data_IF_937290594317
#
_entry.id   IF_937290594317
#
_cell.length_a   1.000
_cell.length_b   1.000
_cell.length_c   1.000
_cell.angle_alpha   90.00
_cell.angle_beta   90.00
_cell.angle_gamma   90.00
#
_symmetry.space_group_name_H-M   'P 1'
#
loop_
_entity.id
_entity.type
_entity.pdbx_description
1 polymer ?
#
# COMPACT_ATOMS: atom_id res chain seq x y z
N UNK A 1 -0.40 23.18 -13.86
CA UNK A 1 -1.82 22.47 -13.50
C UNK A 1 -1.51 22.16 -11.61
N UNK A 2 -2.66 22.47 -11.21
CA UNK A 2 -3.01 22.90 -9.68
C UNK A 2 -3.40 21.57 -9.13
N UNK A 3 -3.01 21.38 -7.99
CA UNK A 3 -3.51 20.11 -7.28
C UNK A 3 -4.77 20.61 -6.10
N UNK A 4 -5.81 19.42 -6.22
CA UNK A 4 -7.16 19.45 -5.53
C UNK A 4 -6.77 19.07 -4.45
N UNK A 5 -7.28 20.43 -3.49
CA UNK A 5 -7.18 20.59 -1.95
C UNK A 5 -8.26 19.58 -1.33
N UNK A 6 -8.34 18.58 -1.18
CA UNK A 6 -9.52 17.65 -0.50
C UNK A 6 -9.24 17.76 1.12
N UNK A 7 -10.40 18.19 1.38
CA UNK A 7 -10.90 18.65 3.14
C UNK A 7 -10.84 17.03 3.51
N UNK A 8 -10.91 16.38 4.94
CA UNK A 8 -11.09 15.69 6.17
C UNK A 8 -12.25 15.55 5.88
N UNK A 9 -12.81 13.66 5.61
CA UNK A 9 -13.62 13.07 5.10
C UNK A 9 -13.65 11.61 4.87
N UNK A 10 -14.37 10.72 4.63
CA UNK A 10 -14.82 10.00 3.52
C UNK A 10 -13.63 9.84 2.41
N UNK A 11 -13.70 10.76 1.45
CA UNK A 11 -13.47 11.07 0.06
C UNK A 11 -11.83 10.67 0.18
N UNK A 12 -10.81 10.77 1.49
CA UNK A 12 -9.82 10.73 1.12
C UNK A 12 -9.22 9.04 1.48
N UNK A 13 -10.25 8.67 2.78
CA UNK A 13 -10.36 6.76 2.36
C UNK A 13 -10.30 6.48 1.18
N UNK A 14 -11.64 6.84 0.42
CA UNK A 14 -11.91 6.34 -0.91
C UNK A 14 -10.60 6.53 -1.94
N UNK A 15 -10.25 7.69 -1.74
CA UNK A 15 -8.89 7.70 -3.01
C UNK A 15 -7.93 6.60 -2.23
N UNK A 16 -7.56 6.89 -1.26
CA UNK A 16 -6.22 5.69 -1.35
C UNK A 16 -7.11 4.38 -0.92
N UNK A 17 -7.77 3.81 -0.92
CA UNK A 17 -8.65 2.64 -1.11
C UNK A 17 -8.01 2.47 -2.72
N UNK A 18 -8.79 3.50 -3.03
CA UNK A 18 -8.62 3.23 -4.80
C UNK A 18 -7.62 3.44 -5.76
N UNK A 19 -6.59 4.04 -5.30
CA UNK A 19 -4.83 4.17 -5.22
C UNK A 19 -4.05 2.75 -5.11
N UNK A 20 -5.19 2.22 -4.00
CA UNK A 20 -4.32 1.02 -3.19
C UNK A 20 -4.51 -0.25 -3.67
N UNK A 21 -6.01 -0.53 -4.46
CA UNK A 21 -6.81 -1.78 -4.93
C UNK A 21 -7.48 -2.01 -5.70
N UNK A 22 -7.32 -0.32 -6.84
CA UNK A 22 -8.22 -0.18 -7.74
C UNK A 22 -7.32 -1.64 -8.85
N UNK A 23 -8.14 -2.00 -9.77
CA UNK A 23 -8.54 -3.21 -10.60
C UNK A 23 -6.75 -2.93 -11.12
N UNK A 24 -6.61 -2.24 -11.81
CA UNK A 24 -5.06 -1.74 -12.54
C UNK A 24 -3.96 -1.18 -11.90
N UNK A 25 -4.36 -0.75 -10.65
CA UNK A 25 -3.39 0.13 -9.50
C UNK A 25 -2.34 -1.18 -8.64
N UNK A 26 -3.00 -2.17 -8.64
CA UNK A 26 -2.80 -3.60 -7.85
C UNK A 26 -2.24 -2.98 -6.38
N UNK A 27 -1.78 -3.79 -5.56
CA UNK A 27 -1.73 -3.68 -4.05
C UNK A 27 -0.43 -2.83 -3.69
N UNK A 28 -0.23 -1.54 -4.25
CA UNK A 28 0.78 -0.72 -4.51
C UNK A 28 1.35 -0.27 -3.03
N UNK A 29 2.51 -0.19 -2.53
CA UNK A 29 3.39 -0.17 -1.05
C UNK A 29 2.80 1.37 -1.59
N UNK A 30 2.98 2.02 -0.11
CA UNK A 30 2.74 3.64 0.24
C UNK A 30 3.51 4.56 -0.65
N UNK A 31 4.43 3.93 -0.82
CA UNK A 31 4.90 5.44 -1.50
C UNK A 31 4.59 5.38 -2.88
N UNK A 32 4.66 4.43 -3.41
CA UNK A 32 3.47 4.20 -5.06
C UNK A 32 2.33 5.13 -4.75
N UNK A 33 1.58 4.63 -3.79
CA UNK A 33 0.10 5.37 -3.46
C UNK A 33 0.23 6.35 -3.59
N UNK A 34 1.23 6.68 -2.11
CA UNK A 34 1.47 8.29 -2.59
C UNK A 34 1.82 9.17 -3.69
N UNK A 35 2.58 8.88 -4.25
CA UNK A 35 3.96 9.15 -5.13
C UNK A 35 1.58 9.64 -5.97
N UNK A 36 1.04 8.78 -6.50
CA UNK A 36 0.15 8.71 -7.23
C UNK A 36 -0.75 9.97 -7.07
N UNK A 37 -0.95 9.46 -5.50
CA UNK A 37 -2.29 10.81 -5.49
C UNK A 37 -1.84 11.71 -5.35
N UNK A 38 -0.21 12.34 -4.97
CA UNK A 38 0.23 13.42 -4.86
C UNK A 38 0.44 14.18 -6.07
N UNK A 39 0.08 13.41 -7.29
CA UNK A 39 0.43 13.47 -8.54
C UNK A 39 -1.07 15.29 -9.10
N UNK A 40 -2.11 14.32 -8.31
CA UNK A 40 -3.50 15.22 -8.56
C UNK A 40 -4.38 15.58 -7.62
N UNK A 41 -3.86 15.15 -6.19
CA UNK A 41 -4.16 15.65 -4.91
C UNK A 41 -3.71 16.06 -3.92
N UNK A 42 -4.06 17.20 -2.90
CA UNK A 42 -3.34 17.62 -1.71
C UNK A 42 -4.22 17.58 -0.56
N UNK A 43 -3.70 16.98 0.67
CA UNK A 43 -4.02 17.03 1.89
C UNK A 43 -3.00 17.11 2.71
N UNK A 44 -3.47 18.20 4.02
CA UNK A 44 -2.19 17.65 5.23
C UNK A 44 -1.84 15.85 6.19
N UNK A 45 -1.04 15.70 5.76
CA UNK A 45 -0.56 13.90 6.83
C UNK A 45 -1.00 13.14 5.74
N UNK A 46 -1.15 12.99 4.26
CA UNK A 46 -1.10 12.37 3.05
C UNK A 46 -0.57 11.03 3.25
N UNK A 47 0.54 10.80 3.95
CA UNK A 47 1.70 9.62 3.88
C UNK A 47 0.57 8.85 5.58
N UNK A 48 0.43 9.44 6.61
CA UNK A 48 -0.35 9.11 7.61
C UNK A 48 -1.09 7.96 7.01
N UNK A 49 -2.48 8.48 6.18
CA UNK A 49 -3.76 8.00 5.78
C UNK A 49 -3.43 6.90 4.97
N UNK A 50 -2.10 7.17 4.14
CA UNK A 50 -1.72 6.06 3.18
C UNK A 50 -1.07 5.11 3.70
N UNK A 51 -0.10 5.18 5.19
CA UNK A 51 0.86 4.00 5.75
C UNK A 51 -1.10 3.27 6.83
N UNK A 52 -1.61 4.10 7.19
CA UNK A 52 -2.99 3.47 8.15
C UNK A 52 -3.58 2.68 7.36
N UNK A 53 -3.90 2.63 5.88
CA UNK A 53 -4.49 2.05 5.09
C UNK A 53 -3.70 0.72 4.61
N UNK A 54 -2.50 1.18 4.26
CA UNK A 54 -1.40 -0.28 3.77
C UNK A 54 -1.74 -1.10 5.19
N UNK A 55 -1.46 -0.82 5.86
CA UNK A 55 -1.00 -2.04 7.21
C UNK A 55 -2.11 -2.31 7.66
N UNK A 56 -3.57 -1.62 7.28
CA UNK A 56 -4.48 -3.05 7.35
C UNK A 56 -4.75 -3.68 6.43
N UNK A 57 -4.20 -3.88 4.71
CA UNK A 57 -4.34 -4.09 4.04
C UNK A 57 -3.89 -6.16 4.01
N UNK A 58 -4.94 -6.65 3.97
CA UNK A 58 -4.92 -8.39 4.56
C UNK A 58 -3.50 -8.67 3.72
N UNK A 59 -4.11 -8.43 2.12
CA UNK A 59 -3.39 -8.60 0.86
C UNK A 59 -1.70 -8.86 1.22
N UNK A 60 -1.46 -7.82 1.11
CA UNK A 60 -0.33 -6.72 1.36
C UNK A 60 0.38 -7.47 2.98
N UNK A 61 -0.34 -7.82 3.93
CA UNK A 61 0.15 -8.49 5.26
C UNK A 61 0.63 -9.87 4.79
N UNK A 62 -0.21 -11.09 3.96
CA UNK A 62 -0.35 -11.82 3.53
C UNK A 62 0.93 -11.95 2.82
N UNK A 63 1.51 -11.43 1.96
CA UNK A 63 2.36 -11.31 0.88
C UNK A 63 3.32 -10.75 1.89
N UNK A 64 3.45 -10.05 2.61
CA UNK A 64 4.81 -10.32 3.28
C UNK A 64 4.74 -10.77 4.07
N UNK A 65 4.25 -11.75 4.77
CA UNK A 65 4.66 -12.73 5.67
C UNK A 65 4.70 -14.12 4.86
N UNK A 66 4.72 -13.97 3.74
CA UNK A 66 5.21 -15.02 2.73
C UNK A 66 7.07 -14.68 2.40
N UNK A 67 7.13 -13.43 2.92
CA UNK A 67 8.52 -13.11 2.30
C UNK A 67 9.50 -13.72 3.61
N UNK A 68 9.27 -14.69 4.77
CA UNK A 68 10.03 -14.65 5.40
C UNK A 68 10.73 -16.12 4.73
N UNK A 69 12.26 -16.44 4.87
CA UNK A 69 13.46 -16.85 4.20
C UNK A 69 13.49 -18.38 4.05
N UNK A 70 13.97 -18.48 2.94
CA UNK A 70 14.80 -19.79 2.77
C UNK A 70 15.31 -20.49 3.76
N UNK A 71 14.66 -21.02 5.52
CA UNK A 71 15.24 -21.42 6.45
C UNK A 71 14.99 -22.67 7.15
N UNK A 72 14.94 -24.10 6.17
CA UNK A 72 15.48 -25.14 6.09
C UNK A 72 15.70 -25.56 4.85
N UNK A 73 16.67 -25.36 3.84
CA UNK A 73 17.13 -26.49 3.32
C UNK A 73 18.16 -27.75 4.09
N UNK A 74 16.87 -28.49 4.23
CA UNK A 74 17.83 -29.55 4.78
C UNK A 74 18.37 -30.84 3.67
N UNK A 75 19.86 -30.40 3.71
CA UNK A 75 20.61 -31.80 2.34
C UNK A 75 19.85 -32.84 3.01
N UNK A 76 18.94 -34.02 2.46
CA UNK A 76 18.81 -35.06 2.64
C UNK A 76 19.89 -35.83 2.62
N UNK A 77 19.98 -36.64 4.23
CA UNK A 77 21.33 -37.73 4.29
C UNK A 77 21.28 -38.63 3.51
N UNK A 78 22.31 -38.60 2.32
CA UNK A 78 23.00 -40.19 1.64
C UNK A 78 23.24 -40.56 2.74
N UNK A 79 22.72 -41.91 2.72
CA UNK A 79 23.14 -43.05 3.37
C UNK A 79 22.43 -44.57 2.97
#
# INVERSE_FOLDING_TARGET
>A
MGKLCIPQGSIRKLLVKESHEGGLMGHFRVDKTLSFLKAKFYWPHMRIDVQRHCSKCITCLKAKSRVMPHGLYTPFPHS
#
